data_IF_240794055106
#
_entry.id   IF_240794055106
#
_cell.length_a   1.000
_cell.length_b   1.000
_cell.length_c   1.000
_cell.angle_alpha   90.00
_cell.angle_beta   90.00
_cell.angle_gamma   90.00
#
_symmetry.space_group_name_H-M   'P 1'
#
loop_
_entity.id
_entity.type
_entity.pdbx_description
1 polymer ?
#
# COMPACT_ATOMS: atom_id res chain seq x y z
N UNK A 1 -3.63 -6.27 -24.59
CA UNK A 1 -1.99 -6.81 -25.11
C UNK A 1 -2.06 -5.59 -24.57
N UNK A 2 -0.41 -5.17 -24.21
CA UNK A 2 0.59 -4.48 -24.16
C UNK A 2 2.29 -4.74 -23.73
N UNK A 3 2.62 -3.80 -24.35
CA UNK A 3 4.61 -4.04 -24.15
C UNK A 3 4.77 -3.91 -22.79
N UNK A 4 5.77 -4.93 -22.22
CA UNK A 4 6.48 -4.60 -20.68
C UNK A 4 7.77 -4.90 -21.07
N UNK A 5 8.42 -4.61 -19.92
CA UNK A 5 9.65 -5.58 -19.56
C UNK A 5 9.32 -6.34 -18.44
N UNK A 6 10.19 -7.34 -18.27
CA UNK A 6 10.31 -8.17 -16.89
C UNK A 6 11.57 -7.88 -15.87
N UNK A 7 11.37 -7.59 -14.94
CA UNK A 7 12.47 -7.28 -13.49
C UNK A 7 12.13 -8.04 -12.29
N UNK A 8 13.61 -8.00 -11.73
CA UNK A 8 13.80 -8.89 -10.89
C UNK A 8 13.17 -7.99 -9.79
N UNK A 9 12.47 -9.68 -9.00
CA UNK A 9 11.43 -9.44 -7.65
C UNK A 9 12.20 -9.03 -6.60
N UNK A 10 13.72 -9.33 -6.64
CA UNK A 10 14.69 -8.64 -5.41
C UNK A 10 15.27 -7.05 -5.36
N UNK A 11 15.10 -6.95 -7.11
CA UNK A 11 15.00 -5.59 -7.14
C UNK A 11 14.89 -4.98 -8.57
N UNK A 12 13.76 -4.34 -8.36
CA UNK A 12 12.71 -3.62 -9.22
C UNK A 12 13.08 -2.76 -10.62
N UNK A 13 13.99 -1.95 -9.95
CA UNK A 13 14.91 -1.01 -10.90
C UNK A 13 15.38 -2.06 -12.05
N UNK A 14 16.25 -3.43 -11.46
CA UNK A 14 16.71 -4.54 -12.70
C UNK A 14 16.26 -4.91 -13.51
N UNK A 15 15.93 -4.11 -14.93
CA UNK A 15 15.43 -5.01 -16.04
C UNK A 15 16.56 -6.54 -16.69
N UNK A 16 15.17 -7.17 -16.58
CA UNK A 16 16.13 -8.85 -16.86
C UNK A 16 15.51 -9.06 -18.49
N UNK A 17 14.65 -7.93 -19.37
CA UNK A 17 14.22 -8.98 -20.39
C UNK A 17 13.84 -7.44 -21.17
N UNK A 18 14.61 -7.98 -22.75
CA UNK A 18 14.13 -6.71 -23.73
C UNK A 18 12.29 -6.79 -23.68
N UNK A 19 12.02 -5.53 -23.99
CA UNK A 19 10.78 -5.07 -24.23
C UNK A 19 9.78 -6.26 -25.49
N UNK A 20 8.47 -6.83 -25.03
CA UNK A 20 8.16 -8.16 -25.40
C UNK A 20 6.33 -7.97 -24.93
N UNK A 21 5.63 -8.63 -26.17
CA UNK A 21 3.96 -8.37 -25.69
C UNK A 21 3.02 -9.64 -24.87
N UNK A 22 2.61 -9.21 -23.52
CA UNK A 22 1.99 -10.12 -23.16
C UNK A 22 0.38 -9.81 -22.76
N UNK A 23 -0.40 -11.16 -22.45
CA UNK A 23 -1.79 -10.39 -21.86
C UNK A 23 -1.89 -10.57 -20.82
N UNK A 24 -2.27 -9.49 -20.49
CA UNK A 24 -2.34 -9.16 -18.25
C UNK A 24 -3.61 -9.11 -18.61
N UNK A 25 -3.89 -9.16 -17.11
CA UNK A 25 -5.75 -8.92 -16.47
C UNK A 25 -5.92 -7.30 -16.06
N UNK A 26 -6.08 -6.47 -16.99
CA UNK A 26 -5.48 -5.10 -16.60
C UNK A 26 -6.85 -4.83 -17.60
N UNK A 27 -7.86 -5.13 -17.20
CA UNK A 27 -9.12 -4.56 -18.08
C UNK A 27 -10.58 -4.62 -17.08
N UNK A 28 -11.14 -4.25 -16.42
CA UNK A 28 -12.45 -4.41 -15.68
C UNK A 28 -13.59 -3.53 -16.72
N UNK A 29 -14.38 -3.39 -16.80
CA UNK A 29 -15.63 -2.98 -17.33
C UNK A 29 -17.05 -3.45 -16.56
N UNK A 30 -17.00 -4.00 -15.77
CA UNK A 30 -18.00 -4.10 -14.96
C UNK A 30 -19.55 -3.92 -15.47
N UNK A 31 -20.06 -5.25 -15.97
CA UNK A 31 -21.14 -4.87 -17.32
C UNK A 31 -22.36 -4.61 -16.18
N UNK A 32 -22.33 -5.42 -14.94
CA UNK A 32 -23.55 -5.59 -13.96
C UNK A 32 -23.58 -3.83 -13.33
N UNK A 33 -22.88 -3.25 -13.45
CA UNK A 33 -22.95 -1.59 -13.05
C UNK A 33 -24.02 -1.12 -14.20
N UNK A 34 -23.84 -1.46 -15.16
CA UNK A 34 -24.74 -0.60 -16.20
C UNK A 34 -24.90 0.65 -16.18
N UNK A 35 -23.49 1.38 -15.69
CA UNK A 35 -23.20 2.45 -16.13
C UNK A 35 -24.15 3.79 -14.54
N UNK A 36 -24.76 3.40 -14.31
CA UNK A 36 -25.46 3.73 -12.77
C UNK A 36 -24.73 4.80 -12.09
N UNK A 37 -22.96 4.58 -11.95
CA UNK A 37 -22.61 5.39 -10.41
C UNK A 37 -21.74 6.03 -11.39
N UNK A 38 -20.85 5.46 -12.13
CA UNK A 38 -19.61 6.01 -13.12
C UNK A 38 -19.31 5.11 -14.39
N UNK A 39 -18.77 5.57 -15.26
CA UNK A 39 -18.58 4.78 -16.64
C UNK A 39 -17.05 4.81 -16.75
N UNK A 40 -16.13 5.08 -15.82
CA UNK A 40 -14.97 4.49 -15.44
C UNK A 40 -14.85 3.16 -15.61
N UNK A 41 -13.98 2.54 -16.79
CA UNK A 41 -13.21 1.49 -17.09
C UNK A 41 -11.73 1.25 -16.77
N UNK A 42 -11.45 0.31 -16.65
CA UNK A 42 -10.20 -0.14 -16.13
C UNK A 42 -9.63 -0.36 -17.61
N UNK A 43 -8.48 -0.13 -17.95
CA UNK A 43 -7.69 -0.21 -18.77
C UNK A 43 -5.85 -0.67 -18.52
N UNK A 44 -5.43 -0.94 -19.40
CA UNK A 44 -3.45 -1.39 -19.27
C UNK A 44 -3.02 -0.47 -18.54
N UNK A 45 -3.25 0.77 -19.89
CA UNK A 45 -2.62 1.70 -19.36
C UNK A 45 -3.35 2.72 -18.09
N UNK A 46 -4.20 2.12 -17.12
CA UNK A 46 -4.36 3.13 -15.76
C UNK A 46 -3.65 1.59 -15.06
N UNK A 47 -2.27 1.14 -15.40
CA UNK A 47 -1.72 0.39 -14.31
C UNK A 47 -0.12 0.57 -15.02
N UNK A 48 0.93 0.33 -13.69
CA UNK A 48 2.65 0.24 -13.68
C UNK A 48 3.03 -0.91 -14.06
N UNK A 49 2.30 -1.99 -13.79
CA UNK A 49 2.92 -3.47 -13.36
C UNK A 49 1.91 -3.89 -13.53
N UNK A 50 1.96 -5.64 -13.65
CA UNK A 50 1.25 -6.71 -13.34
C UNK A 50 2.27 -8.36 -13.25
N UNK A 51 1.68 -9.35 -12.56
CA UNK A 51 2.30 -10.39 -12.13
C UNK A 51 2.65 -11.64 -13.00
N UNK A 52 1.61 -11.46 -13.65
CA UNK A 52 1.10 -12.80 -15.12
C UNK A 52 0.86 -12.34 -16.47
N UNK A 53 1.56 -13.39 -17.05
CA UNK A 53 1.30 -13.34 -18.80
C UNK A 53 0.62 -14.26 -18.60
N UNK A 54 -0.98 -14.43 -19.23
CA UNK A 54 -1.88 -15.15 -19.76
C UNK A 54 -1.61 -15.77 -21.10
N UNK A 55 -0.85 -15.03 -21.76
CA UNK A 55 -0.28 -15.74 -22.97
C UNK A 55 0.42 -16.68 -23.03
N UNK A 56 1.53 -16.92 -22.63
CA UNK A 56 2.44 -17.42 -22.58
C UNK A 56 2.89 -18.67 -21.12
N UNK A 57 1.43 -18.60 -19.89
CA UNK A 57 1.53 -18.81 -18.91
C UNK A 57 2.57 -18.38 -17.87
N UNK A 58 2.96 -17.64 -17.70
CA UNK A 58 4.22 -17.20 -16.63
C UNK A 58 4.16 -16.46 -16.13
N UNK A 59 4.40 -16.69 -14.47
CA UNK A 59 4.13 -15.80 -13.44
C UNK A 59 5.89 -14.98 -13.38
N UNK A 60 5.89 -13.59 -13.09
CA UNK A 60 7.08 -12.50 -12.86
C UNK A 60 6.42 -11.47 -12.49
N UNK A 61 7.20 -10.49 -12.21
CA UNK A 61 6.96 -8.68 -12.14
C UNK A 61 7.31 -8.26 -13.70
N UNK A 62 6.05 -8.12 -13.87
CA UNK A 62 6.44 -7.21 -15.55
C UNK A 62 6.12 -5.92 -15.52
N UNK A 63 6.44 -5.01 -15.82
CA UNK A 63 6.86 -3.50 -15.84
C UNK A 63 6.15 -3.05 -17.05
N UNK A 64 5.01 -2.50 -16.68
CA UNK A 64 4.04 -1.99 -17.97
C UNK A 64 5.48 -0.65 -18.83
N UNK A 65 5.52 -0.63 -20.20
CA UNK A 65 5.53 0.24 -20.85
C UNK A 65 4.74 0.94 -21.98
N UNK A 66 5.72 2.32 -22.05
CA UNK A 66 4.91 3.68 -22.74
C UNK A 66 4.82 4.89 -22.43
N UNK A 67 4.40 5.72 -23.05
CA UNK A 67 4.32 6.92 -22.72
C UNK A 67 3.78 7.59 -20.91
N UNK A 68 5.00 7.84 -20.53
CA UNK A 68 4.88 8.44 -18.78
C UNK A 68 4.53 7.24 -17.87
N UNK A 69 4.44 5.59 -18.10
CA UNK A 69 5.05 5.03 -17.51
C UNK A 69 5.89 4.65 -16.68
N UNK A 70 6.45 3.66 -15.82
CA UNK A 70 7.33 3.66 -14.78
C UNK A 70 6.83 3.18 -13.66
N UNK A 71 7.76 2.65 -12.66
CA UNK A 71 7.33 3.18 -11.20
C UNK A 71 7.21 4.18 -10.12
N UNK A 72 6.60 4.15 -9.21
CA UNK A 72 6.50 5.41 -8.42
C UNK A 72 7.78 5.72 -8.66
N UNK A 73 8.00 6.77 -7.96
CA UNK A 73 9.49 7.73 -8.03
C UNK A 73 9.95 7.00 -6.35
N UNK A 74 11.47 6.54 -6.64
CA UNK A 74 11.96 5.93 -5.37
C UNK A 74 11.47 6.30 -3.95
N UNK A 75 11.65 7.79 -3.84
CA UNK A 75 11.52 8.89 -2.74
C UNK A 75 9.92 8.78 -2.55
N UNK A 76 8.77 8.23 -3.00
CA UNK A 76 7.49 8.31 -2.46
C UNK A 76 6.78 6.95 -2.27
N UNK A 77 7.59 5.90 -2.13
CA UNK A 77 7.46 4.64 -2.07
C UNK A 77 8.46 3.89 -0.97
N UNK A 78 8.33 2.59 -0.51
CA UNK A 78 9.62 1.84 0.22
C UNK A 78 10.08 1.44 -0.44
N UNK A 79 11.30 1.68 0.10
CA UNK A 79 12.73 1.14 -1.53
C UNK A 79 13.07 -0.18 -1.35
N UNK A 80 12.84 -1.03 0.18
CA UNK A 80 12.67 -2.86 -0.55
C UNK A 80 12.47 -3.11 -1.53
N UNK A 81 13.38 -4.06 -2.04
CA UNK A 81 14.06 -4.39 -3.00
C UNK A 81 13.63 -3.25 -4.23
N UNK A 82 14.70 -2.48 -3.63
CA UNK A 82 14.94 -1.18 -5.07
C UNK A 82 13.72 -0.07 -5.12
N UNK A 83 12.90 -0.71 -5.06
CA UNK A 83 11.67 0.17 -5.37
C UNK A 83 10.35 -0.73 -4.94
N UNK A 84 9.36 -0.18 -3.98
CA UNK A 84 8.71 -1.39 -3.46
C UNK A 84 7.04 -0.71 -4.17
N UNK A 85 6.90 0.00 -5.08
CA UNK A 85 5.35 0.17 -5.59
C UNK A 85 5.18 -0.88 -6.02
N UNK A 86 5.26 -1.72 -6.55
CA UNK A 86 4.44 -3.00 -7.00
C UNK A 86 4.69 -4.31 -5.86
N UNK A 87 3.30 -4.45 -5.22
CA UNK A 87 3.23 -5.59 -4.54
C UNK A 87 2.63 -6.68 -4.43
N UNK A 88 1.20 -7.13 -5.47
CA UNK A 88 0.26 -8.01 -6.48
C UNK A 88 -0.63 -7.54 -6.98
N UNK A 89 -0.56 -8.58 -7.99
CA UNK A 89 -1.83 -8.50 -9.24
C UNK A 89 -1.51 -7.47 -10.35
N UNK A 90 -1.75 -6.75 -10.37
CA UNK A 90 -2.19 -5.51 -11.67
C UNK A 90 -2.06 -4.00 -10.29
N UNK A 91 -0.59 -3.69 -10.65
CA UNK A 91 -0.31 -2.27 -10.15
C UNK A 91 -1.43 -1.27 -10.32
N UNK A 92 -2.22 -0.23 -9.67
CA UNK A 92 -2.58 0.84 -10.12
C UNK A 92 -1.43 2.68 -10.29
N UNK A 93 -1.14 2.87 -11.60
CA UNK A 93 -0.87 4.27 -11.53
C UNK A 93 -1.16 5.31 -11.34
N UNK A 94 -0.82 5.56 -10.01
CA UNK A 94 -1.43 7.11 -8.85
C UNK A 94 -0.88 8.25 -9.38
N UNK A 95 -0.39 8.22 -10.50
CA UNK A 95 0.12 9.24 -11.61
C UNK A 95 -0.78 9.61 -12.55
N UNK A 96 -1.65 8.48 -13.30
CA UNK A 96 -2.34 8.29 -13.84
C UNK A 96 -3.87 9.49 -13.54
N UNK A 97 -3.94 10.22 -14.61
CA UNK A 97 -4.77 11.98 -14.14
C UNK A 97 -6.36 11.27 -14.03
N UNK A 98 -6.62 10.40 -14.70
CA UNK A 98 -8.50 9.68 -14.78
C UNK A 98 -8.23 8.75 -13.55
N UNK A 99 -7.26 7.71 -13.26
CA UNK A 99 -7.50 6.76 -11.67
C UNK A 99 -7.20 7.72 -10.84
N UNK A 100 -6.64 8.98 -10.82
CA UNK A 100 -6.49 10.05 -9.41
C UNK A 100 -8.07 10.27 -9.56
N UNK A 101 -8.47 10.92 -10.54
CA UNK A 101 -10.26 11.15 -10.44
C UNK A 101 -10.88 10.36 -10.21
N UNK A 102 -10.52 9.20 -10.57
CA UNK A 102 -11.63 8.09 -10.29
C UNK A 102 -11.92 7.62 -9.03
N UNK A 103 -10.66 7.92 -8.14
CA UNK A 103 -10.63 7.50 -6.70
C UNK A 103 -11.34 8.45 -5.54
N UNK A 104 -10.90 9.66 -6.24
CA UNK A 104 -11.32 10.83 -5.66
C UNK A 104 -12.89 10.75 -5.41
N UNK A 105 -13.62 10.55 -6.46
CA UNK A 105 -14.88 10.77 -7.04
C UNK A 105 -15.19 9.22 -6.26
N UNK A 106 -14.92 7.90 -6.50
CA UNK A 106 -15.07 6.64 -5.23
C UNK A 106 -15.39 6.95 -3.99
N UNK A 107 -14.03 7.59 -3.57
CA UNK A 107 -14.00 8.10 -1.96
C UNK A 107 -15.14 8.90 -1.56
N UNK A 108 -15.39 9.86 -2.30
CA UNK A 108 -16.87 10.71 -2.03
C UNK A 108 -17.82 9.93 -2.06
N UNK A 109 -17.94 9.02 -3.43
CA UNK A 109 -19.39 8.41 -2.82
C UNK A 109 -19.43 7.24 -1.98
N UNK A 110 -18.17 6.81 -1.81
CA UNK A 110 -17.95 5.96 -0.53
C UNK A 110 -18.86 6.22 0.71
N UNK A 111 -18.06 7.58 1.06
CA UNK A 111 -18.61 8.29 2.35
C UNK A 111 -19.96 8.53 2.47
N UNK A 112 -20.50 8.96 1.30
CA UNK A 112 -21.55 10.02 0.80
C UNK A 112 -22.91 9.00 1.10
N UNK A 113 -22.64 7.30 0.79
CA UNK A 113 -23.52 6.51 0.13
C UNK A 113 -23.27 5.45 2.02
N UNK A 114 -22.52 5.90 2.52
CA UNK A 114 -22.18 4.12 3.97
C UNK A 114 -22.14 5.05 5.18
N UNK A 115 -21.90 6.65 5.05
CA UNK A 115 -21.77 7.33 6.31
C UNK A 115 -20.52 6.82 7.09
N UNK A 116 -19.45 6.25 6.66
CA UNK A 116 -18.17 6.30 7.43
C UNK A 116 -17.14 7.58 7.49
N UNK A 117 -16.69 7.34 8.90
CA UNK A 117 -16.33 8.58 9.42
C UNK A 117 -15.05 8.50 9.71
N UNK A 118 -14.15 7.31 9.42
CA UNK A 118 -12.76 6.86 8.73
C UNK A 118 -12.46 5.95 7.71
N UNK A 119 -11.13 5.81 7.74
CA UNK A 119 -10.55 4.64 7.09
C UNK A 119 -9.36 3.84 7.43
N UNK A 120 -9.37 2.74 7.05
CA UNK A 120 -7.97 2.09 7.43
C UNK A 120 -7.87 1.55 5.33
N UNK A 121 -6.11 2.08 5.44
CA UNK A 121 -5.51 2.02 4.67
C UNK A 121 -4.51 1.10 4.28
N UNK A 122 -5.31 0.31 3.42
CA UNK A 122 -4.08 -1.26 3.21
C UNK A 122 -2.61 -0.86 2.71
N UNK A 123 -1.85 -1.58 2.68
CA UNK A 123 -0.67 -1.56 2.16
C UNK A 123 0.13 -0.01 1.76
N UNK A 124 -0.15 0.75 2.76
CA UNK A 124 0.40 2.17 1.99
C UNK A 124 1.71 2.33 1.44
N UNK A 125 2.94 1.53 1.70
CA UNK A 125 4.32 1.45 1.63
C UNK A 125 4.67 1.12 -0.03
N UNK A 126 3.62 0.47 -0.76
CA UNK A 126 3.45 0.50 -1.80
C UNK A 126 2.25 1.39 -2.82
N UNK A 127 2.47 2.60 -1.94
CA UNK A 127 1.21 3.45 -2.63
C UNK A 127 2.35 5.40 -2.63
N UNK A 128 2.08 5.56 -4.28
CA UNK A 128 2.54 6.87 -3.84
C UNK A 128 2.28 7.67 -2.81
N UNK A 129 3.11 8.45 -1.68
CA UNK A 129 2.94 8.80 -0.72
C UNK A 129 2.23 10.48 -0.58
N UNK A 130 2.94 11.32 -2.10
CA UNK A 130 2.39 12.33 -2.45
C UNK A 130 0.94 12.26 -2.92
N UNK A 131 0.60 11.24 -3.94
CA UNK A 131 -0.57 10.83 -3.97
C UNK A 131 -1.69 10.54 -2.30
N UNK A 132 -1.34 10.11 -1.95
CA UNK A 132 -1.77 9.57 -0.17
C UNK A 132 -2.32 10.91 0.49
N UNK A 133 -0.97 11.44 0.45
CA UNK A 133 -0.96 12.74 1.41
C UNK A 133 -2.19 14.04 0.59
N UNK A 134 -2.41 14.04 -0.53
CA UNK A 134 -3.36 14.84 -1.55
C UNK A 134 -4.60 14.05 -1.40
N UNK A 135 -4.60 12.80 -1.25
CA UNK A 135 -6.15 12.41 -0.81
C UNK A 135 -6.77 12.54 0.13
N UNK A 136 -5.68 12.03 1.16
CA UNK A 136 -6.42 12.55 2.76
C UNK A 136 -6.79 13.53 2.77
N UNK A 137 -5.66 14.48 2.35
CA UNK A 137 -5.87 16.23 2.56
C UNK A 137 -7.32 16.66 1.83
N UNK A 138 -7.71 15.67 0.41
CA UNK A 138 -8.99 16.61 0.01
C UNK A 138 -10.00 15.53 1.14
N UNK A 139 -9.99 14.69 1.63
CA UNK A 139 -10.97 13.97 2.16
C UNK A 139 -11.46 14.69 3.19
N UNK A 140 -10.54 15.30 4.24
CA UNK A 140 -10.43 15.79 5.33
C UNK A 140 -10.89 17.57 5.16
N UNK A 141 -10.85 17.92 4.36
CA UNK A 141 -10.93 19.30 3.71
C UNK A 141 -12.45 19.14 3.72
N UNK A 142 -13.02 18.32 3.30
CA UNK A 142 -14.95 17.98 2.90
C UNK A 142 -15.56 17.61 4.01
N UNK A 143 -14.81 16.75 4.52
CA UNK A 143 -15.67 16.51 5.83
C UNK A 143 -15.52 16.00 7.13
N UNK A 144 -14.41 16.88 7.55
CA UNK A 144 -13.71 17.72 8.34
C UNK A 144 -12.21 16.60 8.94
N UNK A 145 -11.89 17.95 9.86
CA UNK A 145 -10.36 16.82 10.74
C UNK A 145 -10.93 15.56 11.43
N UNK A 146 -12.00 15.33 11.63
CA UNK A 146 -12.64 14.43 12.53
C UNK A 146 -12.77 13.13 12.11
N UNK A 147 -12.46 12.91 10.30
CA UNK A 147 -12.47 11.74 9.68
C UNK A 147 -11.33 10.96 10.13
N UNK A 148 -11.43 10.14 10.67
CA UNK A 148 -10.10 9.50 11.32
C UNK A 148 -9.73 8.27 10.29
N UNK A 149 -8.48 8.46 10.01
CA UNK A 149 -7.60 7.89 9.15
C UNK A 149 -6.18 6.99 9.75
N UNK A 150 -5.84 5.74 9.34
CA UNK A 150 -4.69 5.33 9.56
C UNK A 150 -4.61 4.06 8.18
N UNK A 151 -2.98 3.95 8.44
CA UNK A 151 -2.50 3.50 7.07
C UNK A 151 -1.55 2.10 7.59
N UNK A 152 -1.73 0.79 7.25
CA UNK A 152 -0.92 -0.06 7.18
C UNK A 152 0.52 0.10 6.01
N UNK A 153 1.38 0.56 6.69
CA UNK A 153 2.91 0.79 6.75
C UNK A 153 3.36 -0.46 6.82
N UNK A 154 3.54 -1.80 6.78
CA UNK A 154 4.29 -2.71 7.12
C UNK A 154 5.99 -3.02 7.25
N UNK A 155 6.05 -2.02 7.88
CA UNK A 155 7.68 -2.08 8.14
C UNK A 155 8.17 -1.43 9.66
N UNK A 156 8.91 -2.30 10.28
CA UNK A 156 9.42 -2.14 11.66
C UNK A 156 10.57 -1.27 11.49
N UNK A 157 11.24 -0.95 11.07
CA UNK A 157 12.07 -0.04 11.22
C UNK A 157 11.82 1.58 11.35
N UNK A 158 12.10 2.06 12.43
CA UNK A 158 11.96 3.31 12.77
C UNK A 158 12.28 4.64 12.16
N UNK A 159 13.30 4.84 11.41
CA UNK A 159 13.33 5.22 10.61
C UNK A 159 12.52 5.68 9.45
N UNK A 160 12.09 4.30 8.54
CA UNK A 160 11.07 4.45 7.72
C UNK A 160 9.87 4.79 7.97
N UNK A 161 9.48 4.35 9.07
CA UNK A 161 8.43 4.74 9.76
C UNK A 161 7.68 6.39 9.70
N UNK A 162 9.03 7.32 10.29
CA UNK A 162 9.26 8.65 10.93
C UNK A 162 9.31 9.25 9.31
N UNK A 163 10.13 9.04 8.29
CA UNK A 163 10.53 9.45 6.76
C UNK A 163 8.84 9.59 6.47
N UNK A 164 8.02 8.10 6.51
CA UNK A 164 6.85 7.81 5.66
C UNK A 164 5.70 9.03 6.45
N UNK A 165 6.06 9.07 7.61
CA UNK A 165 5.04 10.24 8.29
C UNK A 165 5.26 11.67 7.68
N UNK A 166 6.67 12.01 7.66
CA UNK A 166 7.27 12.99 7.11
C UNK A 166 6.47 13.30 5.94
N UNK A 167 6.40 12.64 4.86
CA UNK A 167 6.23 12.47 2.96
C UNK A 167 4.80 12.40 3.18
N UNK A 168 4.12 12.19 3.87
CA UNK A 168 2.40 12.97 3.96
C UNK A 168 2.24 13.63 5.08
N UNK A 169 2.96 14.64 5.47
CA UNK A 169 3.33 15.57 6.55
C UNK A 169 1.87 15.18 7.86
N UNK A 170 2.08 13.85 7.89
CA UNK A 170 1.51 13.56 9.12
C UNK A 170 0.06 13.17 9.07
N UNK A 171 -0.57 13.12 7.91
CA UNK A 171 -1.93 13.53 7.30
C UNK A 171 -2.91 12.13 8.03
N UNK A 172 -2.26 11.01 8.37
CA UNK A 172 -3.06 9.96 9.06
C UNK A 172 -1.74 9.26 10.03
N UNK A 173 -2.41 8.45 10.54
CA UNK A 173 -1.87 7.67 11.57
C UNK A 173 -1.59 5.91 11.13
N UNK A 174 -0.29 5.31 11.23
CA UNK A 174 0.47 4.26 11.18
C UNK A 174 0.37 3.07 12.25
N UNK A 175 -0.13 1.81 11.48
CA UNK A 175 0.05 0.70 12.79
C UNK A 175 1.55 0.54 13.20
N UNK A 176 1.89 0.44 14.35
CA UNK A 176 3.24 -0.05 15.00
C UNK A 176 3.42 -1.94 15.07
N UNK A 177 4.04 -1.77 13.35
CA UNK A 177 4.69 -2.71 13.09
C UNK A 177 5.72 -3.54 14.22
N UNK A 178 6.63 -2.59 14.98
CA UNK A 178 7.31 -2.78 15.84
C UNK A 178 6.96 -3.63 17.17
N UNK A 179 5.91 -2.45 17.30
CA UNK A 179 5.04 -2.92 18.83
C UNK A 179 4.61 -4.88 18.86
N UNK A 180 4.28 -4.71 17.69
CA UNK A 180 3.41 -6.35 17.28
C UNK A 180 4.49 -7.56 17.18
N UNK A 181 5.76 -7.41 16.52
CA UNK A 181 6.89 -7.75 16.60
C UNK A 181 7.34 -7.87 18.40
N UNK A 182 7.66 -6.77 19.02
CA UNK A 182 8.15 -7.28 20.06
C UNK A 182 7.17 -8.04 20.95
N UNK A 183 5.64 -7.71 20.82
CA UNK A 183 5.35 -8.59 21.42
C UNK A 183 5.45 -10.20 20.95
N UNK A 184 5.05 -10.21 19.94
CA UNK A 184 5.51 -11.57 18.72
C UNK A 184 6.52 -12.11 19.95
N UNK A 185 8.18 -11.78 20.03
CA UNK A 185 9.32 -11.90 20.51
C UNK A 185 9.27 -12.12 21.78
N UNK A 186 8.11 -11.36 22.89
CA UNK A 186 8.23 -11.45 24.05
C UNK A 186 7.06 -12.70 24.63
N UNK A 187 6.51 -13.18 23.90
CA UNK A 187 5.23 -14.32 23.82
C UNK A 187 6.27 -15.61 23.78
N UNK A 188 6.66 -15.64 23.05
CA UNK A 188 8.33 -16.82 22.26
C UNK A 188 9.31 -16.89 23.72
N UNK A 189 9.91 -15.88 24.14
CA UNK A 189 10.82 -15.99 25.24
C UNK A 189 10.02 -15.94 26.64
N UNK A 190 8.92 -15.88 26.67
CA UNK A 190 8.25 -15.48 28.09
C UNK A 190 9.24 -14.79 29.09
N UNK A 191 9.57 -15.82 30.53
CA UNK A 191 10.55 -14.71 30.98
C UNK A 191 12.01 -14.61 30.94
N UNK A 192 12.41 -15.11 30.16
CA UNK A 192 13.62 -14.51 29.43
C UNK A 192 13.45 -13.03 28.53
N UNK A 193 12.21 -12.64 28.53
CA UNK A 193 12.02 -11.21 27.81
C UNK A 193 12.33 -10.44 28.64
N UNK A 194 12.83 -9.37 28.51
CA UNK A 194 13.01 -8.02 29.23
C UNK A 194 11.53 -7.11 28.84
N UNK A 195 10.65 -7.22 29.68
CA UNK A 195 9.25 -6.15 29.09
C UNK A 195 9.91 -4.68 29.35
N UNK A 196 10.65 -4.34 29.83
CA UNK A 196 11.43 -3.30 29.97
C UNK A 196 11.35 -2.47 28.48
N UNK A 197 11.81 -3.12 27.58
CA UNK A 197 12.55 -3.30 25.89
C UNK A 197 11.28 -3.12 25.04
N UNK A 198 9.84 -3.23 25.53
CA UNK A 198 8.44 -3.57 25.35
C UNK A 198 8.42 -2.71 23.65
N UNK A 199 8.48 -1.24 24.21
CA UNK A 199 8.47 -0.20 23.88
C UNK A 199 9.75 0.31 23.33
N UNK A 200 10.80 -0.48 23.14
CA UNK A 200 12.21 0.32 22.03
C UNK A 200 12.15 -0.23 20.83
N UNK A 201 12.31 1.27 20.21
CA UNK A 201 12.34 1.20 18.69
C UNK A 201 10.99 1.44 18.22
N UNK A 202 9.64 1.03 18.95
CA UNK A 202 8.24 1.15 18.49
C UNK A 202 7.93 3.18 18.00
N UNK A 203 7.05 2.62 17.40
CA UNK A 203 5.93 3.96 16.32
C UNK A 203 5.32 4.60 18.22
N UNK A 204 5.08 3.80 18.88
CA UNK A 204 4.43 4.14 20.01
C UNK A 204 4.94 4.98 20.83
N UNK A 205 6.31 4.69 20.87
CA UNK A 205 7.48 5.31 21.87
C UNK A 205 7.99 6.57 21.09
N UNK A 206 8.12 6.56 20.30
CA UNK A 206 8.79 7.56 19.24
C UNK A 206 7.78 9.24 18.81
N UNK A 207 6.39 8.06 18.43
CA UNK A 207 5.32 9.39 17.80
C UNK A 207 4.03 8.83 18.16
N UNK A 208 3.58 8.20 19.30
CA UNK A 208 2.69 7.97 19.94
C UNK A 208 1.16 9.04 19.51
N UNK A 209 1.05 9.97 19.22
CA UNK A 209 -0.08 10.46 18.14
C UNK A 209 -0.23 9.75 17.43
N UNK A 210 0.80 9.50 16.71
CA UNK A 210 0.12 8.69 15.18
C UNK A 210 0.81 7.39 15.23
N UNK A 211 0.56 6.50 16.18
CA UNK A 211 0.50 5.24 16.49
C UNK A 211 -0.40 4.22 16.69
N UNK A 212 -1.23 3.73 15.73
CA UNK A 212 -1.97 2.31 15.82
C UNK A 212 -1.81 1.13 16.43
N UNK A 213 -1.83 1.05 17.96
CA UNK A 213 -0.62 0.18 18.44
C UNK A 213 -1.93 -1.41 17.83
N UNK A 214 -1.80 -2.75 17.96
CA UNK A 214 -2.05 -4.05 17.90
C UNK A 214 -1.22 -5.09 18.19
N UNK A 215 -2.08 -6.30 18.52
CA UNK A 215 -1.47 -7.60 19.18
C UNK A 215 -1.31 -8.46 18.17
N UNK A 216 -2.23 -8.67 17.35
CA UNK A 216 -2.27 -9.28 15.97
C UNK A 216 -3.22 -9.28 15.38
N UNK A 217 -3.24 -9.63 13.78
CA UNK A 217 -4.26 -9.02 13.19
C UNK A 217 -4.64 -10.06 12.10
N UNK A 218 -5.27 -10.23 10.83
CA UNK A 218 -5.74 -11.36 9.94
C UNK A 218 -4.41 -12.07 9.14
N UNK A 219 -3.49 -11.17 8.83
CA UNK A 219 -2.27 -11.40 8.51
C UNK A 219 -1.01 -12.11 8.96
N UNK A 220 -1.49 -11.52 10.75
CA UNK A 220 -0.08 -12.51 11.52
C UNK A 220 -0.57 -13.75 11.88
N UNK A 221 -1.86 -14.12 11.56
CA UNK A 221 -2.09 -15.73 12.18
C UNK A 221 -1.64 -17.13 11.86
N UNK A 222 -0.61 -16.81 10.81
CA UNK A 222 0.79 -17.49 10.32
C UNK A 222 2.36 -17.17 11.38
N UNK A 223 2.71 -17.62 12.48
CA UNK A 223 4.06 -17.26 12.15
C UNK A 223 4.44 -16.27 12.87
N UNK A 224 3.51 -15.35 13.21
CA UNK A 224 3.26 -14.32 13.87
C UNK A 224 2.72 -13.73 14.84
N UNK A 225 1.71 -14.83 14.97
CA UNK A 225 0.78 -14.50 15.96
C UNK A 225 1.27 -15.23 17.73
N UNK A 226 0.69 -14.40 18.42
CA UNK A 226 1.06 -14.76 20.02
C UNK A 226 0.57 -15.90 19.98
N UNK A 227 1.68 -17.42 19.97
CA UNK A 227 1.64 -18.80 20.41
C UNK A 227 0.73 -19.06 21.43
N UNK A 228 1.25 -18.06 22.71
CA UNK A 228 0.79 -18.46 24.44
C UNK A 228 0.82 -17.62 24.74
N UNK A 229 -0.53 -17.31 25.49
CA UNK A 229 -0.94 -16.10 26.73
C UNK A 229 -0.30 -16.35 27.49
N UNK A 230 0.76 -14.93 27.74
CA UNK A 230 1.24 -15.25 28.74
C UNK A 230 0.78 -15.06 30.14
#
# INVERSE_FOLDING_TARGET
RFTVVEVDPNDRTKVLSEPFEIKGWTKFVFPGRKKAYNDFEWHWYHFTGTDYDAKNNKSGIFLIQGDNKGWADDELVDNENGNYDYLMYADIDFKHPEVIQNLYDWAHWFIESTGVHGFRLDAVKHIDSFFMKNFIRDITEKYGEDFYVFGEFWNGDETANHDYLESIDYRFDLVDVKLHHNFFDASRAGADYDLRTIFDHTLAKNHPESAVTFVDNHDTQRGQALESTV
#
